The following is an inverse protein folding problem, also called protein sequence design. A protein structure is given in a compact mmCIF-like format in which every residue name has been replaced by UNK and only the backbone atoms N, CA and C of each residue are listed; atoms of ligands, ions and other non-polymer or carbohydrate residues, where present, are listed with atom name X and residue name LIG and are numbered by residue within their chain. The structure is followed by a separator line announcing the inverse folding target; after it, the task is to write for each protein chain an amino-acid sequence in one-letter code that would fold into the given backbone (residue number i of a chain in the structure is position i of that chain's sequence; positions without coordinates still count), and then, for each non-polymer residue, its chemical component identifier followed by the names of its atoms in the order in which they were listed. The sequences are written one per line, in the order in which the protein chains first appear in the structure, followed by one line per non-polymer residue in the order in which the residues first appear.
data_IF_414641090213
#
_entry.id   IF_414641090213
#
_cell.length_a   1.000
_cell.length_b   1.000
_cell.length_c   1.000
_cell.angle_alpha   90.00
_cell.angle_beta   90.00
_cell.angle_gamma   90.00
#
_symmetry.space_group_name_H-M   'P 1'
#
loop_
_entity.id
_entity.type
_entity.pdbx_description
1 polymer ?
#
# COMPACT_ATOMS: atom_id res chain seq x y z
N UNK A 1 14.99 10.71 -6.68
CA UNK A 1 15.82 9.51 -6.53
C UNK A 1 14.82 8.53 -6.93
N UNK A 2 15.68 7.61 -8.46
CA UNK A 2 14.82 6.72 -8.96
C UNK A 2 14.97 5.15 -7.84
N UNK A 3 14.06 4.31 -7.23
CA UNK A 3 14.25 3.23 -6.94
C UNK A 3 14.14 1.81 -8.06
N UNK A 4 15.14 0.90 -8.51
CA UNK A 4 14.91 0.10 -9.60
C UNK A 4 15.33 -1.19 -8.51
N UNK A 5 14.36 -2.38 -9.14
CA UNK A 5 14.17 -3.40 -8.92
C UNK A 5 15.43 -4.41 -9.95
N UNK A 6 16.09 -4.98 -9.02
CA UNK A 6 17.20 -5.89 -9.83
C UNK A 6 16.56 -6.72 -11.07
N UNK A 7 17.15 -6.91 -12.26
CA UNK A 7 16.86 -7.89 -12.88
C UNK A 7 15.90 -9.24 -12.48
N UNK A 8 15.27 -9.83 -13.33
CA UNK A 8 14.18 -11.26 -12.89
C UNK A 8 15.82 -11.95 -12.20
N UNK A 9 15.81 -13.14 -11.74
CA UNK A 9 17.21 -13.73 -11.65
C UNK A 9 17.37 -14.67 -12.73
N UNK A 10 16.13 -14.81 -13.82
CA UNK A 10 16.05 -15.78 -14.45
C UNK A 10 14.92 -15.31 -15.73
N UNK A 11 14.44 -15.94 -16.76
CA UNK A 11 13.72 -16.03 -17.63
C UNK A 11 12.84 -16.84 -17.72
N UNK A 12 11.55 -16.55 -16.73
CA UNK A 12 10.52 -17.62 -16.17
C UNK A 12 9.60 -18.29 -17.58
N UNK A 13 9.84 -17.25 -18.51
CA UNK A 13 8.84 -17.79 -19.66
C UNK A 13 10.19 -18.32 -20.71
N UNK A 14 10.94 -18.83 -20.22
CA UNK A 14 12.01 -19.77 -21.22
C UNK A 14 11.51 -21.10 -20.48
N UNK A 15 11.29 -21.16 -19.23
CA UNK A 15 10.75 -22.74 -18.50
C UNK A 15 9.72 -22.73 -19.03
N UNK A 16 8.79 -21.89 -18.99
CA UNK A 16 6.98 -22.02 -18.92
C UNK A 16 6.27 -21.26 -19.94
N UNK A 17 6.83 -21.57 -20.97
CA UNK A 17 6.40 -20.28 -22.30
C UNK A 17 4.80 -20.18 -22.67
N UNK A 18 3.98 -20.93 -21.33
CA UNK A 18 2.55 -20.56 -20.98
C UNK A 18 2.14 -19.44 -20.35
N UNK A 19 3.23 -18.86 -19.63
CA UNK A 19 3.13 -18.03 -18.90
C UNK A 19 3.40 -16.50 -20.05
N UNK A 20 3.89 -16.86 -21.31
CA UNK A 20 4.60 -15.61 -21.87
C UNK A 20 3.16 -14.53 -22.46
N UNK A 21 1.94 -15.35 -22.52
CA UNK A 21 0.55 -14.37 -22.89
C UNK A 21 -0.23 -13.66 -21.81
N UNK A 22 0.25 -14.53 -20.59
CA UNK A 22 0.05 -14.01 -19.17
C UNK A 22 0.67 -12.47 -18.61
N UNK A 23 1.47 -12.21 -19.25
CA UNK A 23 2.78 -11.05 -18.31
C UNK A 23 1.94 -10.12 -18.44
N UNK A 24 1.85 -9.12 -17.29
CA UNK A 24 1.24 -7.89 -17.16
C UNK A 24 1.87 -6.56 -17.08
N UNK A 25 2.09 -5.21 -17.57
CA UNK A 25 2.67 -4.43 -16.67
C UNK A 25 1.69 -3.83 -15.36
N UNK A 26 2.90 -4.02 -14.44
CA UNK A 26 2.36 -3.26 -13.20
C UNK A 26 3.16 -1.91 -12.98
N UNK A 27 2.81 -1.19 -12.44
CA UNK A 27 3.87 0.15 -11.74
C UNK A 27 4.26 0.39 -10.46
N UNK A 28 5.48 -0.43 -9.79
CA UNK A 28 5.67 -0.21 -8.75
C UNK A 28 5.83 1.11 -7.91
N UNK A 29 5.42 2.10 -6.55
CA UNK A 29 5.52 3.26 -6.66
C UNK A 29 6.28 3.70 -5.55
N UNK A 30 7.31 2.77 -4.94
CA UNK A 30 8.14 3.12 -3.86
C UNK A 30 8.10 4.49 -3.10
N UNK A 31 7.55 4.36 -2.21
CA UNK A 31 7.00 4.99 -1.56
C UNK A 31 8.19 5.73 -0.44
N UNK A 32 8.65 6.74 -0.21
CA UNK A 32 9.53 7.66 0.26
C UNK A 32 9.20 8.62 1.21
N UNK A 33 9.55 8.50 2.67
CA UNK A 33 8.97 9.74 3.47
C UNK A 33 9.59 11.32 2.70
N UNK A 34 8.86 12.20 2.85
CA UNK A 34 9.01 13.42 2.21
C UNK A 34 7.92 14.95 2.61
N UNK A 35 8.12 15.49 2.02
CA UNK A 35 6.87 16.83 2.06
C UNK A 35 6.30 16.72 0.34
N UNK A 36 5.46 16.35 0.03
CA UNK A 36 4.69 15.96 -1.16
C UNK A 36 3.82 17.19 -1.08
N UNK A 37 3.35 17.77 -2.25
CA UNK A 37 2.61 19.33 -2.94
C UNK A 37 1.73 18.83 -3.40
N UNK A 38 0.12 19.45 -3.37
CA UNK A 38 -1.07 19.17 -4.14
C UNK A 38 -0.09 18.67 -5.62
N UNK A 39 0.91 19.00 -6.20
CA UNK A 39 0.94 18.43 -7.45
C UNK A 39 1.58 17.36 -7.52
N UNK A 40 2.25 16.17 -6.31
CA UNK A 40 3.21 15.23 -6.90
C UNK A 40 2.14 14.34 -6.64
N UNK A 41 2.18 12.91 -7.30
CA UNK A 41 1.78 11.70 -7.11
C UNK A 41 2.38 11.05 -5.60
N UNK A 42 1.90 10.87 -4.52
CA UNK A 42 2.16 10.96 -3.06
C UNK A 42 1.39 10.11 -2.37
N UNK A 43 1.55 9.65 -1.36
CA UNK A 43 0.77 9.14 0.20
C UNK A 43 0.80 10.33 1.07
N UNK A 44 -0.38 10.00 1.58
CA UNK A 44 -0.25 10.83 2.99
C UNK A 44 -0.04 12.35 2.56
N UNK A 45 -0.21 12.96 1.94
CA UNK A 45 0.13 14.49 0.82
C UNK A 45 -0.96 14.68 1.28
N UNK A 46 -1.03 16.48 1.08
CA UNK A 46 -2.50 17.10 0.51
C UNK A 46 -2.65 16.98 -0.79
N UNK A 47 -3.85 17.12 -1.10
CA UNK A 47 -4.72 17.05 -2.30
C UNK A 47 -4.90 17.98 -2.98
N UNK A 48 -5.12 17.95 -4.17
CA UNK A 48 -5.52 18.97 -5.20
C UNK A 48 -6.81 18.65 -4.86
N UNK A 49 -7.32 19.43 -4.31
CA UNK A 49 -8.98 19.17 -3.29
C UNK A 49 -9.31 20.97 -4.00
N UNK A 50 -10.84 20.95 -5.02
CA UNK A 50 -11.63 22.19 -4.92
C UNK A 50 -12.09 22.70 -3.81
N UNK A 51 -11.61 24.23 -3.89
CA UNK A 51 -12.19 24.74 -2.28
C UNK A 51 -13.60 24.98 -2.27
N UNK A 52 -14.48 24.33 -3.75
CA UNK A 52 -15.64 24.88 -3.59
C UNK A 52 -16.94 23.68 -3.17
N UNK A 53 -15.51 22.11 -3.62
CA UNK A 53 -16.16 21.15 -3.56
C UNK A 53 -16.02 20.65 -1.62
N UNK A 54 -16.91 20.14 -1.04
CA UNK A 54 -17.09 19.61 0.64
C UNK A 54 -16.29 18.69 0.91
N UNK A 55 -15.11 18.88 1.67
CA UNK A 55 -14.43 17.40 1.97
C UNK A 55 -15.50 16.15 2.03
N UNK A 56 -15.32 14.93 1.63
CA UNK A 56 -15.73 13.76 2.25
C UNK A 56 -16.17 13.40 3.40
N UNK A 57 -17.20 12.83 3.95
CA UNK A 57 -17.15 12.08 5.55
C UNK A 57 -17.52 10.96 5.23
N UNK A 58 -17.27 9.61 6.16
CA UNK A 58 -18.09 8.78 6.65
C UNK A 58 -19.20 9.36 7.88
N UNK A 59 -20.62 8.47 7.78
CA UNK A 59 -21.57 8.72 8.30
C UNK A 59 -21.79 7.31 9.27
N UNK A 60 -20.81 6.19 8.76
CA UNK A 60 -21.30 4.98 9.23
C UNK A 60 -21.35 4.90 11.09
N UNK A 61 -21.76 4.05 11.17
CA UNK A 61 -21.89 3.22 12.55
C UNK A 61 -20.07 3.17 13.03
N UNK A 62 -19.49 3.78 14.19
CA UNK A 62 -17.92 3.29 14.76
C UNK A 62 -18.51 2.55 15.69
N UNK A 63 -17.72 0.86 15.89
CA UNK A 63 -18.21 0.55 17.59
C UNK A 63 -16.89 0.76 18.15
N UNK A 64 -17.70 1.88 19.05
CA UNK A 64 -16.51 2.60 20.82
C UNK A 64 -15.86 1.71 21.22
N UNK A 65 -16.29 -0.06 21.28
CA UNK A 65 -15.17 -1.18 22.09
C UNK A 65 -14.55 -1.41 21.08
N UNK A 66 -14.25 -1.52 19.64
CA UNK A 66 -13.39 -1.79 18.85
C UNK A 66 -11.87 -1.75 19.23
N UNK A 67 -11.89 -0.34 19.63
CA UNK A 67 -10.42 0.06 19.72
C UNK A 67 -10.25 0.60 21.54
N UNK A 68 -9.62 0.49 22.39
CA UNK A 68 -9.67 0.45 23.93
C UNK A 68 -9.35 2.07 23.92
N UNK A 69 -8.09 2.56 22.91
CA UNK A 69 -7.69 3.82 23.17
C UNK A 69 -8.03 4.40 21.71
N UNK A 70 -8.06 5.56 21.32
CA UNK A 70 -8.31 6.69 20.04
C UNK A 70 -7.55 8.20 20.25
N UNK A 71 -7.29 8.21 18.79
CA UNK A 71 -6.48 9.22 18.53
C UNK A 71 -6.60 10.07 17.84
N UNK A 72 -5.94 11.96 18.26
CA UNK A 72 -6.20 12.60 16.84
C UNK A 72 -5.69 12.19 15.66
N UNK A 73 -5.13 12.89 14.75
CA UNK A 73 -4.36 12.52 14.08
C UNK A 73 -2.82 13.81 14.64
N UNK A 74 -3.12 14.35 15.16
CA UNK A 74 -1.88 15.54 15.59
C UNK A 74 -1.08 14.91 17.11
N UNK A 75 -1.91 13.37 17.41
CA UNK A 75 -1.36 12.70 18.37
C UNK A 75 -0.67 11.38 18.02
N UNK A 76 -1.19 11.20 16.96
CA UNK A 76 -0.53 9.92 16.24
C UNK A 76 1.32 10.35 15.70
N UNK A 77 0.97 11.88 15.08
CA UNK A 77 2.49 12.72 15.08
C UNK A 77 3.09 13.06 15.85
N UNK A 78 2.86 13.31 17.34
CA UNK A 78 3.58 13.62 18.34
C UNK A 78 3.73 11.76 18.84
N UNK A 79 2.95 10.79 18.72
CA UNK A 79 3.14 9.53 19.59
C UNK A 79 4.52 8.58 18.18
N UNK A 80 4.66 9.22 17.29
CA UNK A 80 5.46 8.74 15.92
C UNK A 80 7.30 9.69 16.40
N UNK A 81 6.95 11.40 16.96
CA UNK A 81 7.98 11.68 17.04
C UNK A 81 8.71 11.36 18.63
N UNK A 82 7.92 10.84 19.35
CA UNK A 82 8.61 10.59 20.59
C UNK A 82 9.07 9.21 20.49
N UNK A 83 8.11 8.02 19.36
CA UNK A 83 8.89 6.87 19.17
C UNK A 83 10.28 7.11 18.32
N UNK A 84 10.32 7.66 17.39
CA UNK A 84 11.80 8.12 16.50
C UNK A 84 13.14 8.83 17.54
N UNK A 85 12.70 9.71 18.38
CA UNK A 85 13.23 10.82 19.68
C UNK A 85 13.75 9.21 20.46
N UNK A 86 12.94 8.35 21.14
CA UNK A 86 13.21 7.04 21.88
C UNK A 86 14.17 6.04 21.18
N UNK A 87 14.44 5.77 20.09
CA UNK A 87 14.78 4.61 19.17
C UNK A 87 16.05 5.78 18.75
N UNK A 88 16.65 6.74 18.41
CA UNK A 88 17.87 7.34 18.17
C UNK A 88 18.53 7.48 19.69
N UNK A 89 17.87 8.22 20.45
CA UNK A 89 18.12 8.06 21.64
C UNK A 89 18.75 6.60 22.16
N UNK A 90 18.23 5.41 21.95
CA UNK A 90 18.81 4.52 22.40
C UNK A 90 20.11 3.77 21.26
N UNK A 91 19.89 4.36 19.82
CA UNK A 91 21.07 3.82 18.95
C UNK A 91 22.48 4.90 19.53
N UNK A 92 22.49 5.95 20.27
CA UNK A 92 23.36 6.23 21.02
C UNK A 92 23.72 6.16 22.14
N UNK A 93 22.81 5.62 23.02
CA UNK A 93 23.36 5.02 24.20
C UNK A 93 22.24 3.91 24.33
N UNK A 94 23.16 2.38 24.21
CA UNK A 94 21.68 1.33 24.12
C UNK A 94 20.96 1.20 25.83
N UNK A 95 22.10 1.85 26.62
CA UNK A 95 21.62 1.48 28.18
C UNK A 95 20.67 2.62 28.44
N UNK A 96 20.25 3.94 27.59
CA UNK A 96 19.39 4.73 28.11
C UNK A 96 17.92 4.17 28.65
N UNK A 97 16.90 5.03 28.75
CA UNK A 97 15.39 5.19 28.72
C UNK A 97 14.90 4.72 27.76
N UNK A 98 14.15 3.88 27.33
CA UNK A 98 12.97 3.88 26.29
C UNK A 98 12.44 5.12 26.10
N UNK A 99 11.54 5.43 27.13
CA UNK A 99 10.53 6.82 27.11
C UNK A 99 11.11 7.57 28.63
N UNK A 100 11.39 8.98 28.78
CA UNK A 100 11.08 9.69 29.45
C UNK A 100 10.49 9.74 30.53
N UNK A 101 10.44 10.82 31.26
CA UNK A 101 9.31 10.88 32.59
C UNK A 101 8.09 11.84 31.94
N UNK A 102 8.49 12.50 30.72
CA UNK A 102 7.32 13.72 30.10
C UNK A 102 6.98 12.79 29.23
N UNK A 103 7.39 12.01 28.09
CA UNK A 103 6.92 11.12 26.91
C UNK A 103 5.59 10.18 28.03
N UNK A 104 6.17 9.59 28.83
CA UNK A 104 5.32 8.62 29.72
C UNK A 104 4.41 9.74 29.52
N UNK A 105 4.40 10.67 30.58
CA UNK A 105 3.41 11.74 31.36
C UNK A 105 2.36 12.09 29.83
N UNK A 106 2.70 12.26 28.95
CA UNK A 106 2.33 12.46 27.49
C UNK A 106 1.26 11.10 26.94
N UNK A 107 1.74 9.95 27.15
CA UNK A 107 0.96 9.17 26.65
C UNK A 107 -0.01 8.82 27.50
N UNK A 108 0.14 8.85 28.56
CA UNK A 108 -1.04 8.82 29.81
C UNK A 108 -2.31 9.70 29.46
N UNK A 109 -1.85 10.97 29.18
CA UNK A 109 -2.94 12.07 28.89
C UNK A 109 -3.48 11.70 27.33
N UNK A 110 -2.34 11.19 26.73
CA UNK A 110 -3.14 10.99 25.58
C UNK A 110 -4.26 9.23 25.28
N UNK A 111 -4.28 8.73 26.02
CA UNK A 111 -4.15 7.07 26.19
C UNK A 111 -5.98 7.94 26.65
N UNK A 112 -6.63 8.75 27.26
CA UNK A 112 -8.07 9.02 28.18
C UNK A 112 -8.64 9.50 26.78
N UNK A 113 -8.25 10.23 25.61
CA UNK A 113 -8.97 10.78 24.32
C UNK A 113 -10.36 10.17 24.75
N UNK A 114 -11.55 11.28 24.59
CA UNK A 114 -13.07 10.96 24.59
C UNK A 114 -13.19 10.36 22.82
N UNK A 115 -14.15 10.21 23.01
CA UNK A 115 -15.05 9.11 21.94
C UNK A 115 -15.81 10.42 21.21
N UNK A 116 -15.98 9.99 19.90
CA UNK A 116 -16.39 11.04 19.36
C UNK A 116 -17.68 10.18 18.28
N UNK A 117 -19.10 10.51 18.57
CA UNK A 117 -19.99 9.74 17.86
C UNK A 117 -20.32 10.62 16.29
N UNK A 118 -19.76 11.65 15.90
CA UNK A 118 -20.20 12.04 15.11
C UNK A 118 -19.57 11.96 13.37
N UNK A 119 -20.25 12.75 12.42
CA UNK A 119 -19.47 12.17 10.62
C UNK A 119 -17.76 12.22 11.08
N UNK A 120 -16.51 11.05 10.55
CA UNK A 120 -15.01 11.22 10.78
C UNK A 120 -14.72 12.13 9.24
N UNK A 121 -14.30 13.20 9.17
CA UNK A 121 -13.60 13.66 8.00
C UNK A 121 -13.02 12.50 7.20
N UNK A 122 -12.55 11.65 6.03
CA UNK A 122 -12.06 10.97 5.69
C UNK A 122 -10.20 11.53 5.39
N UNK A 123 -9.72 10.51 5.85
CA UNK A 123 -8.07 11.06 5.73
C UNK A 123 -7.98 10.94 3.87
N UNK A 124 -6.83 11.39 3.79
CA UNK A 124 -6.14 11.46 2.09
C UNK A 124 -5.21 10.55 2.52
N UNK A 125 -4.87 9.49 1.72
CA UNK A 125 -4.46 8.27 1.59
C UNK A 125 -3.41 8.49 0.42
N UNK A 126 -3.67 8.78 -0.77
CA UNK A 126 -2.92 8.56 -1.75
C UNK A 126 -3.63 9.99 -2.68
N UNK A 127 -2.42 10.12 -3.55
CA UNK A 127 -2.67 11.09 -4.52
C UNK A 127 -2.12 10.57 -6.27
N UNK A 128 -2.71 10.27 -7.18
CA UNK A 128 -1.82 9.73 -8.75
C UNK A 128 -2.23 10.53 -9.72
N UNK A 129 -1.54 11.08 -10.31
CA UNK A 129 -1.37 11.80 -11.39
C UNK A 129 -1.12 10.37 -12.89
N UNK A 130 -1.45 11.21 -13.83
CA UNK A 130 -1.49 9.99 -15.38
C UNK A 130 -0.37 10.81 -15.50
N UNK A 131 0.46 11.78 -15.74
CA UNK A 131 1.55 12.20 -16.35
C UNK A 131 2.81 11.07 -15.25
N UNK A 132 2.49 10.86 -14.35
CA UNK A 132 3.45 10.45 -13.37
C UNK A 132 3.48 9.25 -13.09
N UNK A 133 2.04 8.34 -13.03
CA UNK A 133 1.98 6.48 -12.83
C UNK A 133 0.75 6.54 -13.79
N UNK A 134 0.56 5.11 -15.05
CA UNK A 134 -0.17 4.87 -15.82
C UNK A 134 -1.66 4.03 -14.47
N UNK A 135 -2.41 4.25 -14.86
CA UNK A 135 -3.81 3.56 -14.27
C UNK A 135 -4.74 3.64 -15.09
N UNK A 136 -5.84 2.61 -14.74
CA UNK A 136 -7.04 2.75 -15.30
C UNK A 136 -8.04 3.91 -15.10
N UNK A 137 -8.53 4.81 -15.79
CA UNK A 137 -9.10 5.83 -15.82
C UNK A 137 -9.96 6.33 -16.37
N UNK A 138 -11.06 7.10 -16.34
CA UNK A 138 -12.09 7.88 -17.14
C UNK A 138 -11.16 8.63 -18.32
N UNK A 139 -11.73 8.29 -19.29
CA UNK A 139 -11.23 9.51 -20.43
C UNK A 139 -11.01 11.21 -20.52
N UNK A 140 -11.74 11.61 -19.48
CA UNK A 140 -11.50 12.83 -18.94
C UNK A 140 -10.95 13.03 -17.51
N UNK A 141 -10.25 12.05 -16.14
CA UNK A 141 -9.87 12.24 -15.58
C UNK A 141 -8.33 12.24 -16.07
N UNK A 142 -6.84 13.19 -15.37
CA UNK A 142 -6.09 12.87 -14.91
C UNK A 142 -5.23 12.49 -13.92
N UNK A 143 -6.18 12.63 -12.87
CA UNK A 143 -5.84 12.81 -11.71
C UNK A 143 -7.01 11.60 -10.70
N UNK A 144 -6.33 10.49 -9.79
CA UNK A 144 -6.77 10.05 -8.78
C UNK A 144 -6.51 10.01 -7.28
N UNK A 145 -7.73 10.69 -6.70
CA UNK A 145 -7.32 11.03 -5.43
C UNK A 145 -7.71 9.31 -4.53
N UNK A 146 -7.49 9.24 -3.28
CA UNK A 146 -7.80 7.89 -2.80
C UNK A 146 -7.95 8.43 -1.42
N UNK A 147 -8.93 8.34 -0.57
CA UNK A 147 -9.72 9.01 0.64
C UNK A 147 -10.07 7.92 1.60
N UNK A 148 -10.11 7.32 2.55
CA UNK A 148 -10.58 6.69 3.42
C UNK A 148 -10.72 6.78 5.18
N UNK A 149 -12.26 5.97 5.69
CA UNK A 149 -12.52 6.34 6.72
C UNK A 149 -10.94 5.87 7.90
N UNK A 150 -10.27 6.30 8.98
CA UNK A 150 -9.77 5.72 10.07
C UNK A 150 -10.44 5.16 10.68
N UNK A 151 -11.70 4.39 10.23
CA UNK A 151 -11.92 2.63 11.04
C UNK A 151 -12.37 1.94 10.42
N UNK A 152 -12.56 0.97 11.06
CA UNK A 152 -13.02 -0.59 10.93
C UNK A 152 -13.76 -0.86 10.61
N UNK A 153 -14.40 -1.29 9.41
CA UNK A 153 -15.69 -1.48 8.54
C UNK A 153 -16.36 -2.82 9.12
N UNK A 154 -17.17 -2.85 7.84
CA UNK A 154 -17.67 -4.36 8.31
C UNK A 154 -16.48 -5.57 7.52
N UNK A 155 -15.60 -5.60 6.95
CA UNK A 155 -14.14 -6.25 7.26
C UNK A 155 -13.15 -5.38 7.63
N UNK A 156 -12.56 -6.04 8.44
CA UNK A 156 -11.57 -4.92 9.83
C UNK A 156 -10.15 -4.65 9.34
N UNK A 157 -10.31 -3.54 8.03
CA UNK A 157 -10.13 -2.72 7.27
C UNK A 157 -10.65 -1.52 7.12
N UNK A 158 -10.31 -0.61 6.46
CA UNK A 158 -10.50 0.81 6.19
C UNK A 158 -11.36 1.12 4.92
N UNK A 159 -12.70 1.53 5.27
CA UNK A 159 -13.71 1.99 3.20
C UNK A 159 -12.83 3.34 3.17
N UNK A 160 -12.62 3.18 1.78
CA UNK A 160 -11.87 4.01 0.71
C UNK A 160 -13.11 4.74 0.31
N UNK A 161 -12.71 5.38 -0.56
CA UNK A 161 -13.69 6.08 -1.56
C UNK A 161 -12.65 6.97 -2.73
N UNK A 162 -12.73 6.81 -3.40
CA UNK A 162 -12.42 7.46 -5.14
C UNK A 162 -12.72 8.44 -5.78
N UNK A 163 -11.80 9.47 -6.19
CA UNK A 163 -12.44 10.67 -6.49
C UNK A 163 -11.50 10.75 -8.00
N UNK A 164 -12.11 11.00 -8.67
CA UNK A 164 -11.42 10.95 -10.55
C UNK A 164 -11.35 12.56 -10.67
N UNK A 165 -10.43 13.10 -11.15
CA UNK A 165 -10.63 14.44 -11.43
C UNK A 165 -9.52 14.55 -12.59
N UNK A 166 -9.77 15.76 -13.49
CA UNK A 166 -9.12 16.75 -14.05
C UNK A 166 -8.29 17.61 -13.55
N UNK A 167 -7.07 17.73 -13.79
CA UNK A 167 -5.93 18.44 -12.37
C UNK A 167 -6.41 19.95 -13.10
N UNK A 168 -6.43 19.92 -14.21
CA UNK A 168 -6.68 21.51 -15.01
C UNK A 168 -7.66 22.04 -14.62
N UNK A 169 -8.66 22.04 -14.05
CA UNK A 169 -9.76 22.22 -14.00
C UNK A 169 -9.54 22.94 -12.33
N UNK A 170 -9.27 22.37 -11.19
CA UNK A 170 -8.95 23.14 -10.00
C UNK A 170 -8.13 24.10 -10.09
N UNK A 171 -8.62 25.27 -10.14
CA UNK A 171 -8.16 26.59 -10.03
C UNK A 171 -8.02 27.12 -8.24
N UNK A 172 -8.40 27.07 -7.88
CA UNK A 172 -8.79 27.52 -6.40
C UNK A 172 -8.63 25.83 -5.36
N UNK A 173 -7.82 25.86 -4.24
CA UNK A 173 -7.40 24.81 -3.70
C UNK A 173 -7.55 24.84 -2.55
N UNK A 174 -8.22 23.76 -1.79
CA UNK A 174 -8.59 24.09 -0.45
C UNK A 174 -7.56 24.00 0.53
N UNK A 175 -7.19 25.11 1.05
CA UNK A 175 -5.71 25.78 2.23
C UNK A 175 -5.52 24.56 2.79
N UNK A 176 -6.93 24.61 3.63
CA UNK A 176 -6.93 23.38 4.98
C UNK A 176 -8.09 22.52 5.27
N UNK A 177 -8.15 21.24 4.67
CA UNK A 177 -8.92 20.21 4.31
C UNK A 177 -8.90 19.43 6.25
N UNK A 178 -10.45 19.36 6.74
CA UNK A 178 -10.27 19.07 7.87
C UNK A 178 -10.02 17.51 8.11
N UNK A 179 -8.72 17.40 9.64
CA UNK A 179 -8.93 16.26 9.95
C UNK A 179 -9.69 15.54 10.82
N UNK A 180 -10.34 14.27 10.77
CA UNK A 180 -11.00 13.72 11.43
C UNK A 180 -10.71 13.87 12.97
N UNK A 181 -11.70 14.16 14.27
CA UNK A 181 -11.12 14.45 15.78
C UNK A 181 -10.42 13.14 16.57
N UNK A 182 -10.43 11.99 15.64
CA UNK A 182 -10.29 10.43 16.17
C UNK A 182 -10.18 9.64 14.90
N UNK A 183 -8.92 9.27 15.42
CA UNK A 183 -8.70 7.78 14.21
C UNK A 183 -8.63 6.70 15.81
N UNK A 184 -9.13 5.46 14.76
CA UNK A 184 -9.40 4.00 15.52
C UNK A 184 -7.68 3.70 15.81
N UNK A 185 -7.11 4.03 14.55
CA UNK A 185 -5.90 3.08 14.45
C UNK A 185 -4.48 3.81 13.97
N UNK A 186 -3.73 4.21 14.84
CA UNK A 186 -2.22 5.17 14.47
C UNK A 186 -1.89 4.72 13.36
N UNK A 187 -1.82 3.26 12.69
CA UNK A 187 -1.56 3.06 11.33
C UNK A 187 -2.63 3.46 10.14
N UNK A 188 -4.01 3.75 10.30
CA UNK A 188 -4.87 4.33 8.95
C UNK A 188 -4.15 6.52 8.85
N UNK A 189 -3.24 6.65 9.76
CA UNK A 189 -2.49 7.95 9.22
C UNK A 189 -1.83 7.47 8.17
N UNK A 190 -1.54 7.58 6.79
CA UNK A 190 0.08 7.84 6.01
C UNK A 190 0.98 8.34 6.75
N UNK A 191 2.28 8.21 6.69
CA UNK A 191 3.40 9.18 6.93
C UNK A 191 3.47 9.92 5.14
N UNK A 192 3.58 10.73 5.15
CA UNK A 192 3.56 11.91 3.60
C UNK A 192 4.94 10.74 2.93
N UNK A 193 4.85 10.41 1.91
CA UNK A 193 5.57 10.38 1.23
C UNK A 193 5.45 10.82 -0.55
N UNK A 194 6.27 10.44 -1.13
CA UNK A 194 6.65 11.01 -2.23
C UNK A 194 7.10 9.47 -3.32
N UNK A 195 6.10 9.30 -4.18
CA UNK A 195 6.16 8.01 -5.05
C UNK A 195 7.64 8.03 -6.06
N UNK A 196 8.00 7.25 -6.43
CA UNK A 196 9.46 6.64 -7.52
C UNK A 196 8.89 5.75 -8.22
N UNK A 197 7.99 5.68 -9.52
CA UNK A 197 7.33 4.80 -9.92
C UNK A 197 8.67 4.23 -11.28
N UNK A 198 8.09 2.42 -10.86
CA UNK A 198 8.95 1.46 -11.83
C UNK A 198 7.89 0.40 -12.67
N UNK A 199 7.97 0.51 -13.72
CA UNK A 199 7.68 -0.37 -14.25
C UNK A 199 7.88 -2.02 -14.40
N UNK A 200 7.27 -2.80 -13.93
CA UNK A 200 7.82 -4.23 -13.62
C UNK A 200 6.34 -4.89 -14.48
N UNK A 201 6.94 -6.10 -15.24
CA UNK A 201 6.45 -7.42 -15.36
C UNK A 201 5.78 -8.30 -14.40
N UNK A 202 4.63 -8.79 -14.10
CA UNK A 202 4.06 -9.73 -13.03
C UNK A 202 3.42 -10.59 -13.95
N UNK A 203 3.38 -11.64 -13.31
CA UNK A 203 2.46 -12.87 -13.75
C UNK A 203 1.38 -13.16 -12.67
N UNK A 204 0.50 -14.34 -13.26
CA UNK A 204 -0.76 -14.50 -12.41
C UNK A 204 -0.14 -15.23 -11.20
N UNK A 205 -0.50 -15.33 -9.85
CA UNK A 205 -0.24 -16.22 -9.05
C UNK A 205 -0.96 -17.96 -9.37
N UNK A 206 -0.25 -18.96 -8.56
CA UNK A 206 -0.41 -20.00 -8.93
C UNK A 206 -2.03 -20.85 -8.81
N UNK A 207 -2.89 -20.41 -7.91
CA UNK A 207 -3.88 -20.45 -7.77
C UNK A 207 -5.21 -19.77 -8.92
N UNK A 208 -4.31 -19.14 -9.92
CA UNK A 208 -5.22 -18.42 -11.14
C UNK A 208 -4.74 -19.26 -12.08
N UNK A 209 -3.66 -19.87 -12.16
CA UNK A 209 -3.40 -20.62 -13.53
C UNK A 209 -4.37 -21.93 -13.75
N UNK A 210 -4.10 -22.74 -14.57
CA UNK A 210 -4.60 -23.85 -14.62
C UNK A 210 -4.00 -24.94 -14.08
N UNK A 211 -4.54 -26.36 -13.76
CA UNK A 211 -3.75 -27.54 -13.26
C UNK A 211 -2.76 -27.61 -14.00
N UNK A 212 -2.66 -27.66 -15.13
CA UNK A 212 -0.97 -28.01 -15.25
C UNK A 212 -0.03 -27.25 -15.21
N UNK A 213 -0.31 -25.94 -15.73
CA UNK A 213 0.87 -25.32 -15.47
C UNK A 213 1.26 -24.72 -13.73
N UNK A 214 -0.07 -25.36 -12.82
CA UNK A 214 0.38 -25.60 -11.66
C UNK A 214 1.38 -26.52 -11.21
N UNK A 215 0.93 -27.81 -11.75
CA UNK A 215 1.73 -28.74 -11.49
C UNK A 215 3.13 -28.84 -12.04
N UNK A 216 3.39 -28.15 -13.17
CA UNK A 216 4.48 -27.75 -13.31
C UNK A 216 5.49 -27.01 -13.46
N UNK A 217 4.78 -25.79 -12.15
CA UNK A 217 5.00 -24.92 -11.32
C UNK A 217 6.39 -25.80 -10.22
N UNK A 218 5.42 -26.68 -10.09
CA UNK A 218 5.39 -27.54 -8.67
C UNK A 218 6.17 -28.92 -9.08
N UNK A 219 7.14 -29.20 -9.96
CA UNK A 219 7.85 -30.21 -10.90
C UNK A 219 8.96 -29.44 -10.36
N UNK A 220 10.02 -29.68 -10.19
CA UNK A 220 11.76 -29.54 -9.57
C UNK A 220 12.25 -30.16 -10.66
N UNK A 221 11.61 -30.91 -11.10
CA UNK A 221 12.31 -31.64 -12.70
C UNK A 221 12.67 -30.39 -13.69
N UNK A 222 11.05 -29.50 -13.57
CA UNK A 222 11.20 -28.10 -14.73
C UNK A 222 12.34 -27.31 -14.73
N UNK A 223 12.81 -27.15 -13.37
CA UNK A 223 13.53 -26.07 -12.71
C UNK A 223 15.05 -26.73 -12.80
N UNK A 224 15.39 -28.06 -13.37
CA UNK A 224 17.02 -28.62 -13.24
C UNK A 224 17.68 -27.96 -14.27
N UNK A 225 17.24 -26.88 -15.28
CA UNK A 225 17.89 -25.85 -16.36
C UNK A 225 18.89 -24.81 -15.21
N UNK A 226 18.18 -24.44 -14.03
CA UNK A 226 18.52 -23.35 -13.05
C UNK A 226 19.47 -24.13 -11.96
N UNK A 227 20.50 -23.35 -11.73
CA UNK A 227 21.28 -24.26 -10.20
C UNK A 227 20.87 -23.70 -8.97
N UNK A 228 20.27 -24.60 -8.57
CA UNK A 228 19.92 -24.70 -7.24
C UNK A 228 20.48 -23.27 -5.94
N UNK A 229 21.77 -23.20 -6.20
CA UNK A 229 22.65 -22.13 -5.31
C UNK A 229 22.20 -20.70 -5.95
N UNK A 230 21.41 -20.36 -6.97
CA UNK A 230 21.32 -19.23 -7.25
C UNK A 230 19.99 -18.57 -6.77
N UNK A 231 18.89 -19.90 -6.33
CA UNK A 231 17.91 -19.42 -5.39
C UNK A 231 17.51 -19.97 -3.83
N UNK A 232 18.37 -21.20 -3.73
CA UNK A 232 18.13 -21.54 -2.08
C UNK A 232 18.69 -20.29 -1.28
N UNK A 233 19.26 -19.18 -1.83
CA UNK A 233 19.17 -18.10 -0.82
C UNK A 233 17.91 -17.66 -0.42
N UNK A 234 16.59 -17.75 -1.02
CA UNK A 234 15.46 -17.14 -1.01
C UNK A 234 14.34 -17.59 -0.99
N UNK A 235 14.42 -19.08 -1.40
CA UNK A 235 13.01 -20.25 -1.52
C UNK A 235 13.60 -21.47 -1.17
N UNK A 236 12.86 -22.18 -0.57
CA UNK A 236 12.87 -23.48 -0.08
C UNK A 236 12.43 -24.50 -1.24
N UNK A 237 11.54 -24.09 -1.95
CA UNK A 237 10.99 -24.92 -3.40
C UNK A 237 11.11 -23.93 -4.70
N UNK A 238 10.50 -24.36 -5.62
CA UNK A 238 10.49 -24.00 -6.88
C UNK A 238 9.02 -23.17 -6.97
N UNK A 239 7.93 -23.67 -6.19
CA UNK A 239 6.58 -22.89 -6.05
C UNK A 239 6.67 -21.61 -5.33
N UNK A 240 7.77 -21.84 -4.21
CA UNK A 240 7.86 -20.80 -3.38
C UNK A 240 8.63 -19.66 -4.43
N UNK A 241 9.57 -20.09 -4.84
CA UNK A 241 10.29 -19.13 -5.70
C UNK A 241 10.14 -18.65 -6.95
N UNK A 242 8.50 -19.15 -7.35
CA UNK A 242 7.53 -18.70 -8.30
C UNK A 242 6.90 -17.61 -7.82
N UNK A 243 6.09 -18.00 -6.15
CA UNK A 243 5.03 -17.08 -6.07
C UNK A 243 5.55 -15.59 -5.77
N UNK A 244 6.68 -15.56 -5.01
CA UNK A 244 7.66 -14.85 -3.70
C UNK A 244 8.09 -13.97 -4.70
N UNK A 245 9.02 -14.62 -5.90
CA UNK A 245 10.25 -13.48 -6.61
C UNK A 245 9.87 -13.59 -8.04
N UNK A 246 9.12 -14.34 -8.57
CA UNK A 246 8.74 -13.98 -10.13
C UNK A 246 7.36 -13.77 -10.30
N UNK A 247 6.10 -14.01 -9.48
CA UNK A 247 4.96 -13.98 -10.10
C UNK A 247 4.24 -12.37 -9.88
N UNK A 248 4.19 -12.05 -8.44
CA UNK A 248 3.31 -11.19 -7.85
C UNK A 248 4.43 -9.64 -6.96
N UNK A 249 4.91 -8.66 -7.77
CA UNK A 249 5.54 -7.63 -6.86
C UNK A 249 4.86 -7.36 -5.81
N UNK A 250 6.07 -7.29 -4.58
CA UNK A 250 5.18 -6.61 -3.10
C UNK A 250 5.36 -5.32 -3.87
N UNK A 251 4.41 -4.19 -2.36
CA UNK A 251 4.61 -3.00 -2.03
C UNK A 251 3.69 -2.30 -2.73
N UNK A 252 3.39 -1.22 -2.69
CA UNK A 252 2.61 -0.42 -3.05
C UNK A 252 2.85 -0.30 -4.74
N UNK A 253 1.66 -0.80 -5.42
CA UNK A 253 1.88 -0.84 -7.28
C UNK A 253 0.31 -0.44 -7.82
N UNK A 254 0.49 0.11 -8.54
CA UNK A 254 -0.98 -0.22 -10.18
C UNK A 254 -0.94 -0.97 -10.82
N UNK A 255 -2.02 -1.66 -11.35
CA UNK A 255 -2.36 -2.65 -12.74
C UNK A 255 -1.41 -3.87 -12.08
N UNK A 256 -1.11 -4.59 -12.96
CA UNK A 256 -0.34 -6.05 -12.90
C UNK A 256 -1.49 -6.92 -12.37
N UNK A 257 -1.24 -8.17 -11.31
CA UNK A 257 -1.95 -9.11 -11.16
C UNK A 257 -2.05 -8.60 -9.76
N UNK A 258 -3.76 -9.48 -9.15
CA UNK A 258 -4.09 -9.36 -7.73
C UNK A 258 -3.15 -10.63 -7.30
N UNK A 259 -2.25 -10.28 -6.16
CA UNK A 259 -1.78 -11.10 -4.98
C UNK A 259 -2.73 -11.61 -4.50
N UNK A 260 -2.58 -12.70 -4.32
CA UNK A 260 -3.50 -14.00 -3.34
C UNK A 260 -2.45 -14.28 -2.39
N UNK A 261 -3.20 -14.26 -0.67
CA UNK A 261 -2.71 -14.61 0.29
C UNK A 261 -3.09 -15.02 1.41
N UNK A 262 -4.13 -14.09 1.42
CA UNK A 262 -5.26 -14.24 2.55
C UNK A 262 -6.10 -15.31 1.98
N UNK A 263 -6.52 -15.40 1.37
CA UNK A 263 -8.16 -15.82 0.55
C UNK A 263 -7.61 -16.31 -0.80
N UNK A 264 -8.27 -17.51 -0.90
CA UNK A 264 -8.58 -17.93 -2.40
C UNK A 264 -8.63 -16.91 -3.50
N UNK A 265 -8.32 -17.20 -4.96
CA UNK A 265 -8.44 -16.09 -5.96
C UNK A 265 -10.45 -16.34 -6.07
N UNK A 266 -11.12 -15.35 -6.10
CA UNK A 266 -12.74 -15.24 -5.99
C UNK A 266 -12.99 -14.22 -7.11
N UNK A 267 -13.86 -14.54 -7.90
CA UNK A 267 -14.35 -13.20 -9.35
C UNK A 267 -14.91 -12.38 -8.38
N UNK A 268 -14.44 -11.08 -9.17
CA UNK A 268 -15.06 -10.30 -8.85
C UNK A 268 -15.74 -8.78 -10.05
N UNK A 269 -16.91 -9.51 -10.08
CA UNK A 269 -17.95 -8.94 -11.38
C UNK A 269 -17.89 -7.31 -10.64
N UNK A 270 -18.34 -6.77 -11.15
CA UNK A 270 -18.56 -5.17 -11.20
C UNK A 270 -20.06 -5.03 -11.03
N UNK A 271 -20.36 -4.30 -10.10
CA UNK A 271 -21.65 -4.51 -9.38
C UNK A 271 -22.90 -4.12 -10.63
N UNK A 272 -21.87 -2.99 -11.62
CA UNK A 272 -23.03 -2.17 -12.70
C UNK A 272 -23.23 -3.05 -13.65
N UNK A 273 -21.95 -3.22 -14.40
CA UNK A 273 -21.96 -4.21 -15.64
C UNK A 273 -21.31 -5.55 -15.76
N UNK A 274 -21.00 -6.39 -14.86
CA UNK A 274 -20.96 -7.95 -14.50
C UNK A 274 -19.42 -8.19 -15.15
N UNK A 275 -18.79 -6.96 -15.67
CA UNK A 275 -17.28 -7.20 -16.43
C UNK A 275 -16.27 -7.30 -15.24
N UNK A 276 -15.12 -8.54 -14.86
CA UNK A 276 -14.65 -8.59 -14.21
C UNK A 276 -13.72 -7.55 -13.53
N UNK A 277 -13.57 -6.65 -12.78
CA UNK A 277 -12.91 -5.47 -12.27
C UNK A 277 -11.16 -6.41 -12.23
N UNK A 278 -10.38 -5.22 -12.73
CA UNK A 278 -9.09 -5.48 -12.92
C UNK A 278 -8.10 -4.70 -11.16
N UNK A 279 -6.68 -4.84 -11.12
CA UNK A 279 -6.45 -3.69 -9.88
C UNK A 279 -5.55 -2.99 -10.31
N UNK A 280 -6.49 -2.23 -9.77
CA UNK A 280 -6.02 -0.40 -10.19
C UNK A 280 -5.20 0.24 -8.95
N UNK A 281 -4.98 -0.38 -7.53
CA UNK A 281 -3.97 0.38 -6.93
C UNK A 281 -3.82 -0.79 -5.65
N UNK A 282 -2.66 -1.11 -4.95
CA UNK A 282 -2.53 -1.97 -4.16
C UNK A 282 -1.69 -0.81 -2.84
N UNK A 283 -2.44 -1.23 -1.94
CA UNK A 283 -2.24 -0.25 -0.56
C UNK A 283 -1.49 -1.09 0.20
N UNK A 284 0.29 -1.24 0.10
CA UNK A 284 0.34 -2.55 1.19
C UNK A 284 1.15 -1.61 2.34
N UNK A 285 1.33 -2.94 3.22
CA UNK A 285 1.69 -2.27 4.67
C UNK A 285 3.48 -2.21 4.39
N UNK A 286 3.79 -2.95 3.68
CA UNK A 286 5.48 -2.94 3.38
C UNK A 286 5.54 -3.57 1.78
N UNK A 287 6.75 -2.53 1.30
CA UNK A 287 7.08 -2.31 0.16
C UNK A 287 7.35 -3.71 0.33
N UNK A 288 8.37 -4.91 0.78
CA UNK A 288 8.48 -5.91 0.42
C UNK A 288 8.82 -6.77 2.15
N UNK A 289 8.95 -7.92 2.22
CA UNK A 289 9.30 -9.15 2.67
C UNK A 289 10.45 -10.01 2.78
N UNK A 290 10.43 -10.79 3.80
CA UNK A 290 11.48 -11.66 3.81
C UNK A 290 11.98 -12.23 2.77
N UNK A 291 10.74 -13.32 2.21
CA UNK A 291 10.76 -13.87 1.06
C UNK A 291 10.52 -13.56 -0.29
N UNK A 292 10.72 -11.96 -0.37
CA UNK A 292 10.53 -11.47 -1.57
C UNK A 292 12.35 -10.46 -1.84
N UNK A 293 13.07 -10.81 -1.50
CA UNK A 293 14.63 -10.24 -1.56
C UNK A 293 14.91 -10.38 -2.84
N UNK A 294 14.48 -10.65 -3.84
CA UNK A 294 14.65 -10.23 -5.78
C UNK A 294 13.88 -9.00 -5.83
N UNK A 295 12.61 -8.49 -5.62
CA UNK A 295 11.82 -7.21 -5.10
C UNK A 295 12.33 -5.80 -4.33
N UNK A 296 13.52 -6.30 -3.95
CA UNK A 296 14.22 -4.97 -2.94
C UNK A 296 14.94 -4.16 -4.22
N UNK A 297 14.64 -2.89 -4.25
CA UNK A 297 15.53 -1.75 -5.11
C UNK A 297 16.61 -1.97 -5.10
N UNK A 298 17.92 -1.49 -5.37
CA UNK A 298 19.19 -1.73 -5.87
C UNK A 298 19.71 -0.73 -4.61
N UNK A 299 19.00 0.45 -5.27
CA UNK A 299 19.22 1.74 -3.93
C UNK A 299 18.83 1.28 -2.26
N UNK A 300 17.66 0.68 -2.44
CA UNK A 300 17.20 -0.12 -0.70
C UNK A 300 18.38 -0.73 -0.40
N UNK A 301 19.19 -1.79 -0.85
CA UNK A 301 20.44 -2.39 -0.86
C UNK A 301 21.23 -1.86 0.23
N UNK A 302 21.40 -0.46 -0.29
CA UNK A 302 22.67 0.68 -0.47
C UNK A 302 22.36 1.41 0.32
N UNK A 303 21.01 1.89 0.81
CA UNK A 303 21.00 2.90 1.72
C UNK A 303 21.15 2.68 2.91
N UNK A 304 22.06 3.09 3.98
CA UNK A 304 22.12 3.40 5.42
C UNK A 304 21.12 3.67 6.10
N UNK A 305 20.29 4.61 5.32
CA UNK A 305 19.20 5.41 6.30
C UNK A 305 18.56 4.05 6.99
N UNK A 306 18.43 4.30 8.39
CA UNK A 306 17.52 3.34 9.24
C UNK A 306 16.05 3.96 8.73
N UNK A 307 15.05 3.13 8.53
CA UNK A 307 13.95 2.92 8.40
C UNK A 307 12.98 3.87 9.44
N UNK A 308 11.78 4.53 9.15
CA UNK A 308 11.65 5.87 10.09
C UNK A 308 11.69 5.15 11.82
N UNK A 309 12.77 5.90 12.04
CA UNK A 309 13.15 5.37 13.54
C UNK A 309 11.64 4.71 14.38
N UNK A 310 11.80 3.37 14.30
CA UNK A 310 10.45 2.48 15.08
C UNK A 310 9.45 2.03 13.96
N UNK A 311 9.89 1.93 12.36
CA UNK A 311 8.98 1.58 11.62
C UNK A 311 9.95 0.22 11.44
N UNK A 312 8.57 -1.51 10.62
CA UNK A 312 9.36 -2.31 10.38
C UNK A 312 10.37 -2.19 8.73
N UNK A 313 10.94 -2.79 8.85
CA UNK A 313 12.07 -3.13 7.75
C UNK A 313 10.63 -2.76 6.14
N UNK A 314 10.97 -1.66 5.48
CA UNK A 314 10.18 -1.55 4.32
C UNK A 314 8.99 -1.21 5.02
N UNK A 315 8.67 -0.32 5.68
CA UNK A 315 7.28 0.20 6.40
C UNK A 315 7.50 1.60 6.32
N UNK A 316 7.73 2.00 4.84
CA UNK A 316 7.84 4.01 5.00
C UNK A 316 6.56 4.70 4.97
N UNK A 317 5.46 3.96 4.80
CA UNK A 317 4.08 5.05 4.45
C UNK A 317 3.82 5.14 6.08
N UNK A 318 4.16 3.71 6.82
CA UNK A 318 3.84 3.48 8.74
C UNK A 318 2.16 3.20 8.47
N UNK A 319 1.66 2.77 7.19
CA UNK A 319 0.57 2.01 6.90
C UNK A 319 0.33 0.71 7.42
N UNK A 320 -0.56 0.18 8.31
CA UNK A 320 -0.63 -1.34 8.40
C UNK A 320 -2.14 -1.60 8.15
N UNK A 321 -2.02 -2.13 7.29
CA UNK A 321 -3.60 -3.10 6.76
C UNK A 321 -3.33 -4.34 8.04
N UNK A 322 -4.42 -4.65 8.96
CA UNK A 322 -4.63 -5.71 9.40
C UNK A 322 -3.42 -7.19 9.76
N UNK A 323 -2.14 -6.47 9.94
CA UNK A 323 -1.20 -6.53 10.76
C UNK A 323 0.07 -7.31 9.49
N UNK A 324 0.24 -6.94 8.40
CA UNK A 324 0.76 -6.39 7.55
C UNK A 324 0.39 -7.10 5.98
N UNK A 325 -1.26 -7.16 5.95
CA UNK A 325 -1.91 -7.95 4.66
C UNK A 325 -1.78 -6.25 3.81
N UNK A 326 -2.24 -6.47 2.53
CA UNK A 326 -2.51 -5.01 1.81
C UNK A 326 -3.58 -4.98 1.33
N UNK A 327 -4.37 -3.38 1.29
CA UNK A 327 -5.77 -3.45 0.54
C UNK A 327 -5.57 -3.11 -0.66
N UNK A 328 -6.21 -4.41 -1.88
CA UNK A 328 -6.26 -3.89 -3.34
C UNK A 328 -7.45 -3.39 -3.78
N UNK A 329 -7.40 -2.63 -3.88
CA UNK A 329 -8.29 -1.94 -5.26
C UNK A 329 -8.57 -2.04 -6.61
N UNK A 330 -9.55 -3.20 -6.90
CA UNK A 330 -10.07 -3.30 -8.28
C UNK A 330 -11.13 -2.48 -9.12
N UNK A 331 -10.66 -1.64 -9.87
CA UNK A 331 -11.65 -0.66 -10.94
C UNK A 331 -12.29 -1.60 -11.73
N UNK A 332 -13.33 -1.46 -12.59
CA UNK A 332 -14.20 -1.15 -13.73
C UNK A 332 -13.47 -1.47 -14.83
N UNK A 333 -12.85 -2.28 -15.75
CA UNK A 333 -12.20 -2.04 -17.06
C UNK A 333 -13.00 -0.75 -18.50
N UNK A 334 -14.39 -1.33 -17.96
CA UNK A 334 -15.48 -0.64 -19.11
C UNK A 334 -15.63 0.83 -18.68
N UNK A 335 -15.51 1.13 -17.17
CA UNK A 335 -15.65 2.43 -16.64
C UNK A 335 -15.12 2.60 -15.43
N UNK A 336 -14.16 3.16 -15.41
CA UNK A 336 -13.27 2.96 -13.76
C UNK A 336 -14.20 3.96 -12.86
N UNK A 337 -15.45 4.62 -13.40
CA UNK A 337 -16.63 5.13 -12.46
C UNK A 337 -17.38 4.21 -11.51
N UNK A 338 -17.18 3.44 -12.18
CA UNK A 338 -18.21 2.15 -11.35
C UNK A 338 -17.52 1.95 -10.01
N UNK A 339 -18.53 1.25 -9.13
CA UNK A 339 -17.96 1.20 -8.28
C UNK A 339 -16.95 0.21 -7.58
N UNK A 340 -16.28 0.73 -6.94
CA UNK A 340 -14.58 -0.56 -6.74
C UNK A 340 -14.69 -1.61 -5.88
N UNK A 341 -13.88 -2.57 -5.90
CA UNK A 341 -13.90 -3.63 -5.08
C UNK A 341 -12.86 -3.48 -3.81
N UNK A 342 -12.63 -3.72 -2.91
CA UNK A 342 -11.94 -3.35 -1.67
C UNK A 342 -11.44 -5.07 -1.42
N UNK A 343 -10.35 -5.55 -1.40
CA UNK A 343 -10.02 -6.95 -1.50
C UNK A 343 -8.41 -6.85 -0.04
N UNK A 344 -8.42 -7.47 1.05
CA UNK A 344 -7.62 -7.66 2.25
C UNK A 344 -6.83 -8.50 1.35
N UNK A 345 -5.57 -8.85 1.22
CA UNK A 345 -4.54 -10.10 0.89
C UNK A 345 -2.99 -9.74 1.54
#
# INVERSE_FOLDING_TARGET
MSFTTPPRPFDITALFPQLAPLARTATRLHPRPGSPTVHDSSVGGPLLWPADEPWPYCDEPHDSRAAPVVHSPDDVRLLRRDRAAAAERRRLDPEAPQWTPEERATWERLAGRPWFDGPIALLPVAQLYARDVPFPRPPDADLLQVLWCPFDHEMAHPRTALFWRSSGTVTDVLDAPPEPPIVQRDCYLPEPCLFSPEQVTEYPNPSELDKELQDQLDDTSRWETIDPARYDTYADDPGELYLNNLSTAPGWKTRGWTRWGLTDPKPRPCPECGTEQVPLLTIASLEWDGGSETWIAEEGRTDPSPPPLGARYGNFTLIDIVGGYNLQLHACPVDPSHPHIELVQ
#
